data_IF_226354032423
#
_entry.id   IF_226354032423
#
_cell.length_a   1.000
_cell.length_b   1.000
_cell.length_c   1.000
_cell.angle_alpha   90.00
_cell.angle_beta   90.00
_cell.angle_gamma   90.00
#
_symmetry.space_group_name_H-M   'P 1'
#
loop_
_entity.id
_entity.type
_entity.pdbx_description
1 polymer ?
#
# COMPACT_ATOMS: atom_id res chain seq x y z
N UNK A 1 1.36 -8.66 22.93
CA UNK A 1 0.48 -10.20 22.34
C UNK A 1 -0.04 -9.33 20.70
N UNK A 2 -0.77 -8.50 20.96
CA UNK A 2 -1.78 -7.82 19.07
C UNK A 2 -0.81 -7.67 18.39
N UNK A 3 0.42 -7.12 17.95
CA UNK A 3 1.01 -6.99 17.07
C UNK A 3 1.87 -8.14 16.86
N UNK A 4 1.88 -8.96 17.01
CA UNK A 4 2.61 -10.50 16.20
C UNK A 4 1.30 -10.61 15.45
N UNK A 5 0.18 -10.88 15.72
CA UNK A 5 -0.84 -11.89 14.90
C UNK A 5 -1.22 -10.52 14.02
N UNK A 6 -0.71 -9.30 14.12
CA UNK A 6 -1.32 -7.89 12.73
C UNK A 6 -0.02 -8.91 12.19
N UNK A 7 1.23 -8.49 11.95
CA UNK A 7 2.56 -8.99 11.32
C UNK A 7 2.35 -9.89 10.59
N UNK A 8 1.48 -11.20 11.50
CA UNK A 8 1.52 -12.46 10.26
C UNK A 8 0.57 -12.45 9.33
N UNK A 9 -0.55 -11.24 9.46
CA UNK A 9 -1.11 -11.00 8.94
C UNK A 9 -0.93 -10.45 7.44
N UNK A 10 0.13 -9.44 7.25
CA UNK A 10 0.75 -8.72 6.35
C UNK A 10 1.64 -9.50 5.14
N UNK A 11 1.33 -9.85 4.00
CA UNK A 11 2.68 -11.13 3.24
C UNK A 11 3.41 -10.23 3.17
N UNK A 12 4.14 -9.21 3.49
CA UNK A 12 4.99 -8.27 2.77
C UNK A 12 5.94 -8.51 4.72
N UNK A 13 5.77 -8.75 5.35
CA UNK A 13 6.26 -9.71 7.18
C UNK A 13 6.79 -7.67 7.84
N UNK A 14 6.62 -7.02 7.43
CA UNK A 14 6.50 -5.56 8.30
C UNK A 14 5.62 -4.74 8.50
N UNK A 15 5.40 -3.70 9.18
CA UNK A 15 4.66 -2.46 8.81
C UNK A 15 5.00 -1.87 7.70
N UNK A 16 4.00 -1.42 7.17
CA UNK A 16 4.19 -0.07 6.47
C UNK A 16 4.77 1.31 7.18
N UNK A 17 5.92 1.63 5.96
CA UNK A 17 6.03 3.19 6.69
C UNK A 17 5.81 4.18 5.67
N UNK A 18 5.97 5.99 5.88
CA UNK A 18 5.34 7.14 5.23
C UNK A 18 6.11 6.90 3.71
N UNK A 19 7.11 6.50 3.79
CA UNK A 19 8.29 6.62 2.58
C UNK A 19 7.81 5.37 1.47
N UNK A 20 7.19 4.08 2.06
CA UNK A 20 6.00 3.42 1.07
C UNK A 20 4.93 4.24 0.19
N UNK A 21 4.51 5.37 1.22
CA UNK A 21 3.04 5.61 0.05
C UNK A 21 3.99 6.70 -1.08
N UNK A 22 5.09 6.95 -0.72
CA UNK A 22 5.33 7.97 -2.06
C UNK A 22 5.68 8.16 -3.09
N UNK A 23 6.15 6.48 -3.26
CA UNK A 23 6.10 6.08 -5.06
C UNK A 23 4.54 6.28 -5.44
N UNK A 24 3.52 5.28 -4.56
CA UNK A 24 2.44 5.54 -4.84
C UNK A 24 1.67 7.28 -5.01
N UNK A 25 1.96 8.16 -4.37
CA UNK A 25 1.07 9.37 -4.53
C UNK A 25 2.21 10.01 -5.43
N UNK A 26 2.90 10.12 -6.03
CA UNK A 26 4.29 10.23 -7.21
C UNK A 26 3.16 9.89 -8.29
N UNK A 27 3.38 8.61 -8.11
CA UNK A 27 2.48 8.14 -9.43
C UNK A 27 0.87 8.39 -10.19
N UNK A 28 0.32 8.68 -8.94
CA UNK A 28 -1.28 8.99 -9.32
C UNK A 28 -1.21 10.28 -9.46
N UNK A 29 -0.29 11.16 -8.71
CA UNK A 29 -0.19 12.64 -9.08
C UNK A 29 0.39 12.80 -10.51
N UNK A 30 1.22 11.76 -11.43
CA UNK A 30 1.98 12.10 -12.36
C UNK A 30 1.12 11.78 -13.78
N UNK A 31 1.78 12.34 -15.21
CA UNK A 31 1.25 11.98 -15.95
C UNK A 31 0.46 9.94 -16.67
N UNK A 32 1.69 9.98 -15.59
CA UNK A 32 1.43 8.06 -15.80
C UNK A 32 0.27 7.56 -15.13
N UNK A 33 -0.53 8.47 -14.49
CA UNK A 33 -1.82 7.92 -14.43
C UNK A 33 -3.04 8.62 -15.08
N UNK A 34 -2.96 9.17 -15.83
CA UNK A 34 -3.53 10.19 -16.98
C UNK A 34 -4.92 9.45 -17.29
N UNK A 35 -4.77 8.08 -17.35
CA UNK A 35 -6.71 7.50 -17.79
C UNK A 35 -6.95 6.71 -16.41
N UNK A 36 -6.24 6.66 -15.22
CA UNK A 36 -6.77 6.06 -14.09
C UNK A 36 -7.59 7.26 -13.22
N UNK A 37 -8.56 6.77 -13.11
CA UNK A 37 -9.87 7.65 -12.33
C UNK A 37 -10.97 6.79 -11.29
N UNK A 38 -11.33 7.28 -10.82
CA UNK A 38 -12.11 6.56 -9.24
C UNK A 38 -11.24 5.63 -9.15
N UNK A 39 -10.37 5.56 -9.01
CA UNK A 39 -9.86 4.00 -8.58
C UNK A 39 -9.16 4.26 -7.01
N UNK A 40 -9.00 3.32 -6.54
CA UNK A 40 -8.11 3.39 -4.58
C UNK A 40 -7.20 1.93 -5.00
N UNK A 41 -5.81 2.65 -4.79
CA UNK A 41 -4.46 1.77 -5.09
C UNK A 41 -4.14 1.67 -3.64
N UNK A 42 -4.68 0.45 -3.10
CA UNK A 42 -3.68 0.00 -2.17
C UNK A 42 -2.29 -0.41 -1.66
N UNK A 43 -2.03 -0.14 -0.86
CA UNK A 43 -0.50 0.30 -0.20
C UNK A 43 -0.41 -0.18 0.74
N UNK A 44 -0.43 -1.89 0.74
CA UNK A 44 -0.72 -2.45 2.45
C UNK A 44 0.07 -3.42 2.35
N UNK A 45 1.10 -3.92 2.00
CA UNK A 45 1.85 -4.75 1.91
C UNK A 45 1.08 -6.24 1.33
N UNK A 46 -0.19 -5.96 0.79
CA UNK A 46 -0.90 -7.39 0.78
C UNK A 46 -2.02 -7.99 1.21
N UNK A 47 -2.06 -6.89 2.23
CA UNK A 47 -2.71 -7.07 3.44
C UNK A 47 -4.75 -7.57 2.82
N UNK A 48 -5.10 -6.83 1.65
CA UNK A 48 -6.01 -7.11 1.31
C UNK A 48 -6.39 -8.24 0.10
N UNK A 49 -4.91 -8.92 -0.12
CA UNK A 49 -4.81 -9.44 -1.36
C UNK A 49 -4.89 -11.16 -0.59
N UNK A 50 -5.44 -11.14 0.99
CA UNK A 50 -5.43 -12.39 2.05
C UNK A 50 -6.99 -12.70 1.94
#
# INVERSE_FOLDING_TARGET
>A
MRNRSILERIPAGRWGDASDLGGAAVFLASPAADYVQGHILAVDGGWLAR
#
